data_IF_166187648842
#
_entry.id   IF_166187648842
#
_cell.length_a   1.000
_cell.length_b   1.000
_cell.length_c   1.000
_cell.angle_alpha   90.00
_cell.angle_beta   90.00
_cell.angle_gamma   90.00
#
_symmetry.space_group_name_H-M   'P 1'
#
loop_
_entity.id
_entity.type
_entity.pdbx_description
1 polymer ?
#
# COMPACT_ATOMS: atom_id res chain seq x y z
N UNK A 1 9.91 15.14 -6.95
CA UNK A 1 10.51 16.26 -6.68
C UNK A 1 12.29 16.53 -6.02
N UNK A 2 12.44 17.85 -6.12
CA UNK A 2 14.10 17.89 -5.94
C UNK A 2 13.74 18.31 -4.78
N UNK A 3 12.86 19.06 -3.86
CA UNK A 3 12.65 18.77 -2.44
C UNK A 3 12.47 17.66 -1.58
N UNK A 4 11.41 16.23 -2.15
CA UNK A 4 11.22 15.62 -1.81
C UNK A 4 12.87 14.59 -1.95
N UNK A 5 13.51 14.75 -3.29
CA UNK A 5 14.29 13.76 -2.97
C UNK A 5 15.44 14.62 -1.90
N UNK A 6 15.97 15.49 -1.78
CA UNK A 6 16.64 15.98 -0.91
C UNK A 6 16.67 15.06 0.37
N UNK A 7 14.92 15.53 0.82
CA UNK A 7 14.54 14.68 2.24
C UNK A 7 14.65 13.21 2.08
N UNK A 8 14.67 12.09 1.13
CA UNK A 8 14.92 10.61 1.23
C UNK A 8 16.01 10.57 0.88
N UNK A 9 17.18 10.89 0.03
CA UNK A 9 18.20 10.71 -0.43
C UNK A 9 19.43 10.14 0.84
N UNK A 10 19.19 11.56 1.74
CA UNK A 10 20.56 11.07 2.84
C UNK A 10 20.17 9.89 3.63
N UNK A 11 18.25 9.14 3.73
CA UNK A 11 18.26 7.85 4.31
C UNK A 11 18.10 7.10 3.94
N UNK A 12 17.98 7.03 2.26
CA UNK A 12 17.70 5.85 1.58
C UNK A 12 19.37 5.24 1.58
N UNK A 13 20.05 6.35 0.96
CA UNK A 13 21.69 5.69 0.98
C UNK A 13 22.32 4.98 2.21
N UNK A 14 21.60 5.11 2.79
CA UNK A 14 22.03 4.38 4.34
C UNK A 14 21.20 3.11 4.27
N UNK A 15 19.93 2.85 4.20
CA UNK A 15 19.13 1.77 4.69
C UNK A 15 19.04 0.96 3.32
N UNK A 16 18.82 1.35 2.14
CA UNK A 16 18.62 0.70 1.39
C UNK A 16 19.80 -0.31 1.42
N UNK A 17 21.40 -0.30 0.77
CA UNK A 17 21.80 -1.36 1.11
C UNK A 17 21.86 -1.92 2.12
N UNK A 18 21.61 -1.78 3.58
CA UNK A 18 21.24 -3.17 4.45
C UNK A 18 19.94 -3.79 4.55
N UNK A 19 19.23 -3.15 3.88
CA UNK A 19 17.80 -4.03 3.72
C UNK A 19 17.38 -4.21 2.31
N UNK A 20 17.83 -4.62 1.61
CA UNK A 20 17.59 -4.58 -0.17
C UNK A 20 16.08 -5.39 0.18
N UNK A 21 15.08 -4.71 -0.71
CA UNK A 21 13.93 -5.48 -0.72
C UNK A 21 12.99 -5.14 0.37
N UNK A 22 13.38 -4.74 1.36
CA UNK A 22 12.40 -4.37 2.41
C UNK A 22 12.13 -2.97 2.52
N UNK A 23 12.77 -1.87 2.10
CA UNK A 23 12.52 -0.29 1.99
C UNK A 23 11.65 0.10 0.79
N UNK A 24 10.22 0.37 1.41
CA UNK A 24 9.05 1.01 0.74
C UNK A 24 9.12 2.07 0.35
N UNK A 25 9.44 2.65 -1.23
CA UNK A 25 9.20 4.32 -1.04
C UNK A 25 8.01 4.47 -1.36
N UNK A 26 7.60 5.79 -0.56
CA UNK A 26 5.86 6.10 -1.21
C UNK A 26 6.28 7.58 -2.01
N UNK A 27 6.14 7.25 -2.98
CA UNK A 27 5.84 7.93 -3.71
C UNK A 27 4.82 8.28 -4.98
N UNK A 28 4.82 9.24 -5.68
CA UNK A 28 4.00 9.10 -6.80
C UNK A 28 5.04 10.00 -8.04
N UNK A 29 6.34 10.31 -7.73
CA UNK A 29 7.33 10.74 -8.52
C UNK A 29 7.90 10.12 -9.16
N UNK A 30 7.66 9.73 -10.66
CA UNK A 30 8.92 9.02 -11.24
C UNK A 30 10.23 8.88 -11.07
N UNK A 31 10.67 10.30 -11.32
CA UNK A 31 12.44 10.47 -11.18
C UNK A 31 12.39 10.34 -9.27
N UNK A 32 11.80 10.15 -8.77
CA UNK A 32 12.25 10.08 -7.04
C UNK A 32 12.30 8.19 -7.04
N UNK A 33 11.71 7.70 -8.27
CA UNK A 33 11.28 6.02 -7.75
C UNK A 33 12.85 6.15 -8.44
N UNK A 34 12.80 6.79 -9.93
CA UNK A 34 13.80 6.12 -10.61
C UNK A 34 15.34 6.43 -9.65
N UNK A 35 15.64 7.06 -9.36
CA UNK A 35 16.60 7.48 -8.14
C UNK A 35 16.89 6.45 -6.55
N UNK A 36 15.89 6.12 -6.61
CA UNK A 36 15.33 5.22 -5.17
C UNK A 36 16.10 3.87 -5.81
N UNK A 37 15.61 3.29 -6.82
CA UNK A 37 15.73 2.15 -7.58
C UNK A 37 17.24 1.89 -8.14
N UNK A 38 17.93 3.26 -8.38
CA UNK A 38 19.16 3.33 -9.04
C UNK A 38 20.41 2.86 -7.79
N UNK A 39 19.61 2.86 -6.51
CA UNK A 39 20.73 2.50 -5.45
C UNK A 39 20.37 1.33 -4.74
N UNK A 40 19.45 0.35 -5.04
CA UNK A 40 19.63 -0.57 -5.31
C UNK A 40 17.43 -1.28 -4.71
N UNK A 41 17.57 -2.44 -4.36
CA UNK A 41 16.05 -3.25 -4.23
C UNK A 41 15.41 -2.16 -3.56
N UNK A 42 14.08 -2.07 -3.78
CA UNK A 42 13.17 -1.46 -3.16
C UNK A 42 11.84 -1.86 -3.21
N UNK A 43 10.55 -1.17 -2.60
CA UNK A 43 9.50 -1.80 -2.59
C UNK A 43 8.66 -0.27 -3.60
N UNK A 44 8.31 -0.60 -4.56
CA UNK A 44 7.61 0.89 -4.94
C UNK A 44 6.14 0.73 -4.28
N UNK A 45 6.16 2.31 -3.40
CA UNK A 45 4.46 2.30 -3.29
C UNK A 45 4.23 3.66 -4.36
N UNK A 46 2.98 3.50 -4.85
CA UNK A 46 2.40 4.66 -5.22
C UNK A 46 0.90 4.42 -4.80
N UNK A 47 0.43 5.34 -3.57
CA UNK A 47 -0.39 5.57 -3.37
C UNK A 47 -1.75 6.06 -4.27
N UNK A 48 -1.26 6.74 -5.72
CA UNK A 48 -2.33 7.20 -6.62
C UNK A 48 -2.80 6.27 -7.42
N UNK A 49 -2.75 4.85 -7.22
CA UNK A 49 -2.91 3.50 -8.11
C UNK A 49 -2.48 3.75 -9.76
N UNK A 50 -0.99 4.26 -9.79
CA UNK A 50 -0.13 4.13 -11.16
C UNK A 50 -1.12 4.69 -11.59
N UNK A 51 -1.81 6.13 -11.70
CA UNK A 51 -2.26 7.18 -12.28
C UNK A 51 -0.93 7.80 -13.50
N UNK A 52 -0.24 7.77 -13.18
CA UNK A 52 1.26 7.78 -14.00
C UNK A 52 1.84 6.97 -14.84
N UNK A 53 1.53 7.47 -16.09
CA UNK A 53 2.20 6.16 -16.90
C UNK A 53 3.68 5.97 -17.37
N UNK A 54 4.01 7.26 -16.88
CA UNK A 54 5.98 7.18 -16.36
C UNK A 54 6.11 6.46 -16.04
N UNK A 55 5.40 6.23 -14.26
CA UNK A 55 5.83 5.03 -13.37
C UNK A 55 5.18 3.98 -13.57
N UNK A 56 4.19 3.86 -14.52
CA UNK A 56 3.77 2.12 -15.14
C UNK A 56 5.22 1.84 -16.26
N UNK A 57 5.35 2.97 -17.07
CA UNK A 57 6.99 2.54 -17.80
C UNK A 57 7.75 1.73 -17.02
N UNK A 58 8.20 2.92 -15.86
CA UNK A 58 8.82 2.42 -14.81
C UNK A 58 9.18 1.20 -14.22
N UNK A 59 8.05 0.92 -13.87
CA UNK A 59 7.79 -0.09 -12.51
C UNK A 59 7.95 -1.97 -13.89
N UNK A 60 7.10 -1.16 -15.30
CA UNK A 60 7.64 -2.52 -16.33
C UNK A 60 9.15 -2.92 -16.62
N UNK A 61 9.94 -1.57 -16.76
CA UNK A 61 11.44 -1.63 -16.97
C UNK A 61 12.04 -2.40 -15.86
N UNK A 62 11.77 -1.59 -14.81
CA UNK A 62 12.56 -1.71 -13.43
C UNK A 62 12.01 -3.36 -12.99
N UNK A 63 11.01 -3.72 -13.06
CA UNK A 63 10.34 -5.02 -12.39
C UNK A 63 10.67 -4.74 -10.89
N UNK A 64 10.57 -3.86 -10.21
CA UNK A 64 10.22 -4.29 -8.54
C UNK A 64 9.59 -4.59 -8.04
N UNK A 65 9.47 -5.12 -6.66
CA UNK A 65 8.38 -5.04 -5.85
C UNK A 65 7.28 -3.77 -5.77
N UNK A 66 5.55 -4.12 -6.07
CA UNK A 66 5.31 -2.66 -5.98
C UNK A 66 3.79 -3.05 -5.46
N UNK A 67 3.76 -1.57 -4.56
CA UNK A 67 2.21 -1.76 -3.92
C UNK A 67 1.30 -0.97 -5.02
N UNK A 68 0.34 -1.48 -5.07
CA UNK A 68 -0.94 -0.72 -6.08
C UNK A 68 -1.91 -0.42 -4.97
N UNK A 69 -2.51 1.06 -4.74
CA UNK A 69 -3.25 1.17 -3.67
C UNK A 69 -4.17 1.70 -4.57
N UNK A 70 -5.94 1.10 -3.98
CA UNK A 70 -7.00 1.66 -4.24
C UNK A 70 -7.35 3.36 -3.39
N UNK A 71 -7.09 4.33 -5.09
CA UNK A 71 -7.64 5.68 -4.36
C UNK A 71 -8.60 6.11 -5.45
N UNK A 72 -10.23 6.45 -4.96
CA UNK A 72 -11.25 6.84 -5.84
C UNK A 72 -11.19 7.95 -6.31
N UNK A 73 -9.82 8.91 -6.55
CA UNK A 73 -10.09 10.05 -6.93
C UNK A 73 -8.21 10.23 -7.29
N UNK A 74 -8.43 11.39 -7.99
CA UNK A 74 -6.91 11.91 -8.33
C UNK A 74 -5.92 12.02 -6.99
N UNK A 75 -6.22 12.24 -5.82
CA UNK A 75 -5.71 12.50 -4.42
C UNK A 75 -6.30 12.37 -3.26
N UNK A 76 -5.99 11.25 -2.08
CA UNK A 76 -6.66 11.61 -0.83
C UNK A 76 -7.37 12.87 -0.51
N UNK A 77 -7.17 13.60 -0.90
CA UNK A 77 -8.01 14.90 -0.43
C UNK A 77 -9.38 14.90 -1.32
N UNK A 78 -8.70 15.36 -2.15
CA UNK A 78 -10.20 14.87 -2.93
C UNK A 78 -11.55 13.88 -3.00
N UNK A 79 -10.47 12.30 -2.83
CA UNK A 79 -11.06 11.30 -1.98
C UNK A 79 -12.20 11.31 -0.87
N UNK A 80 -11.98 12.18 0.27
CA UNK A 80 -12.41 12.79 0.93
C UNK A 80 -13.42 13.62 1.20
N UNK A 81 -13.33 14.63 -0.45
CA UNK A 81 -14.58 15.30 -0.50
C UNK A 81 -15.59 15.07 -1.41
N UNK A 82 -15.62 13.70 -1.99
CA UNK A 82 -16.62 13.15 -2.77
C UNK A 82 -17.71 12.13 -2.09
N UNK A 83 -18.66 11.53 -2.95
CA UNK A 83 -19.83 10.52 -2.59
C UNK A 83 -18.78 9.04 -2.47
N UNK A 84 -17.99 8.47 -1.03
CA UNK A 84 -17.73 7.62 -0.68
C UNK A 84 -17.96 6.09 -1.10
N UNK A 85 -16.89 5.72 -1.95
CA UNK A 85 -17.17 4.07 -2.05
C UNK A 85 -17.81 3.19 -1.08
N UNK A 86 -18.93 2.68 -1.10
CA UNK A 86 -19.60 1.83 -0.62
C UNK A 86 -19.51 0.20 -0.81
N UNK A 87 -18.86 -0.02 -2.09
CA UNK A 87 -18.71 -1.84 -2.56
C UNK A 87 -17.26 -2.13 -2.77
N UNK A 88 -17.14 -3.13 -1.69
CA UNK A 88 -16.12 -4.07 -1.88
C UNK A 88 -15.62 -5.12 -3.28
N UNK A 89 -16.63 -5.21 -3.72
CA UNK A 89 -16.48 -5.63 -5.52
C UNK A 89 -15.82 -4.75 -6.28
N UNK A 90 -16.31 -3.31 -6.31
CA UNK A 90 -15.33 -2.31 -6.70
C UNK A 90 -14.45 -2.12 -6.93
N UNK A 91 -14.21 -2.22 -5.55
CA UNK A 91 -12.36 -1.84 -4.95
C UNK A 91 -11.78 -3.22 -5.37
N UNK A 92 -12.16 -4.41 -5.19
CA UNK A 92 -11.18 -5.38 -6.40
C UNK A 92 -11.36 -5.20 -8.08
N UNK A 93 -12.05 -5.14 -7.80
CA UNK A 93 -12.49 -5.00 -9.60
C UNK A 93 -11.04 -3.80 -10.09
N UNK A 94 -11.23 -2.81 -9.76
CA UNK A 94 -10.43 -1.81 -10.11
C UNK A 94 -9.10 -1.76 -9.53
N UNK A 95 -8.56 -2.81 -8.77
CA UNK A 95 -7.21 -3.30 -8.19
C UNK A 95 -6.68 -4.59 -9.12
N UNK A 96 -7.54 -5.19 -9.78
CA UNK A 96 -7.57 -6.40 -10.46
C UNK A 96 -7.07 -5.77 -11.97
N UNK A 97 -7.94 -4.39 -12.22
CA UNK A 97 -7.52 -4.14 -13.43
C UNK A 97 -6.43 -3.58 -13.69
N UNK A 98 -6.08 -2.54 -12.43
CA UNK A 98 -4.24 -2.18 -13.15
C UNK A 98 -3.37 -3.16 -12.90
N UNK A 99 -3.48 -4.77 -11.96
CA UNK A 99 -3.05 -5.55 -11.60
C UNK A 99 -2.57 -6.45 -13.32
N UNK A 100 -3.72 -6.59 -13.57
CA UNK A 100 -4.05 -7.26 -15.02
C UNK A 100 -3.56 -6.54 -16.40
N UNK A 101 -3.25 -4.92 -16.16
CA UNK A 101 -2.49 -4.64 -16.87
C UNK A 101 -0.85 -4.53 -17.00
N UNK A 102 -1.12 -4.36 -15.56
CA UNK A 102 0.99 -5.01 -15.49
C UNK A 102 1.24 -6.09 -15.85
N UNK A 103 0.63 -7.01 -15.42
CA UNK A 103 1.28 -8.29 -16.06
C UNK A 103 0.94 -8.62 -17.36
N UNK A 104 -0.26 -7.92 -18.00
CA UNK A 104 -0.26 -8.01 -19.71
C UNK A 104 1.32 -7.38 -20.11
N UNK A 105 2.34 -6.66 -19.44
CA UNK A 105 3.37 -5.72 -20.08
C UNK A 105 4.22 -6.74 -19.56
N UNK A 106 4.33 -7.23 -18.62
CA UNK A 106 5.02 -8.50 -18.70
C UNK A 106 5.78 -8.05 -17.09
N UNK A 107 5.36 -7.50 -16.23
CA UNK A 107 5.55 -7.95 -14.63
C UNK A 107 5.05 -8.71 -13.70
N UNK A 108 5.56 -9.91 -12.97
CA UNK A 108 5.25 -10.87 -12.49
C UNK A 108 4.29 -10.58 -11.59
N UNK A 109 3.26 -11.38 -11.25
CA UNK A 109 2.16 -11.37 -10.03
C UNK A 109 2.80 -11.24 -9.18
N UNK A 110 3.76 -12.33 -8.70
CA UNK A 110 4.62 -12.24 -7.29
C UNK A 110 5.05 -10.45 -7.18
N UNK A 111 5.40 -9.71 -7.89
CA UNK A 111 5.90 -8.36 -7.81
C UNK A 111 5.11 -7.62 -7.49
N UNK A 112 3.58 -7.78 -7.29
CA UNK A 112 2.22 -6.57 -7.42
C UNK A 112 1.87 -7.35 -5.91
N UNK A 113 1.57 -6.44 -4.77
CA UNK A 113 1.12 -6.11 -3.72
C UNK A 113 -0.28 -5.36 -3.73
N UNK A 114 -1.20 -5.51 -3.79
CA UNK A 114 -2.85 -4.94 -3.53
C UNK A 114 -2.91 -4.57 -1.96
N UNK A 115 -3.33 -3.32 -2.31
CA UNK A 115 -4.19 -2.33 -1.23
C UNK A 115 -5.37 -1.71 -1.27
N UNK A 116 -6.58 -2.30 -0.28
CA UNK A 116 -7.71 -1.77 -1.00
C UNK A 116 -8.19 -0.51 -0.47
N UNK A 117 -6.54 0.52 0.03
CA UNK A 117 -6.74 1.78 0.13
C UNK A 117 -7.47 1.85 1.46
N UNK A 118 -7.37 2.02 2.45
CA UNK A 118 -8.37 1.55 4.26
C UNK A 118 -8.33 3.22 4.61
N UNK A 119 -9.58 3.76 4.46
CA UNK A 119 -9.68 5.73 5.30
C UNK A 119 -9.41 6.21 3.90
N UNK A 120 -9.21 5.99 2.79
CA UNK A 120 -9.27 6.70 1.17
C UNK A 120 -10.95 6.48 0.29
N UNK A 121 -11.49 7.48 0.88
CA UNK A 121 -13.11 7.76 -0.17
C UNK A 121 -13.58 6.90 0.08
N UNK A 122 -13.85 6.31 1.65
CA UNK A 122 -14.73 5.02 1.70
C UNK A 122 -15.45 4.48 3.13
N UNK A 123 -16.38 4.48 3.36
CA UNK A 123 -17.47 4.04 4.17
C UNK A 123 -17.10 3.97 5.45
N UNK A 124 -17.28 3.68 6.38
CA UNK A 124 -16.86 2.70 7.88
C UNK A 124 -17.19 1.42 7.69
N UNK A 125 -18.50 1.22 7.16
CA UNK A 125 -18.73 -0.45 7.06
C UNK A 125 -17.62 -0.94 5.76
N UNK A 126 -17.57 -0.25 4.59
CA UNK A 126 -16.61 -0.76 3.82
C UNK A 126 -15.06 -0.88 4.35
N UNK A 127 -14.94 0.30 5.17
CA UNK A 127 -13.42 0.04 5.46
C UNK A 127 -13.33 -1.28 6.78
N UNK A 128 -13.92 -1.69 7.15
CA UNK A 128 -14.13 -2.76 8.06
C UNK A 128 -14.41 -3.97 7.01
N UNK A 129 -14.81 -4.10 6.04
CA UNK A 129 -15.44 -5.41 5.16
C UNK A 129 -13.78 -5.43 4.78
N UNK A 130 -12.88 -4.57 3.77
CA UNK A 130 -11.83 -4.56 3.19
C UNK A 130 -10.75 -4.53 4.02
N UNK A 131 -11.03 -5.13 5.48
CA UNK A 131 -9.99 -5.71 6.35
C UNK A 131 -9.73 -7.41 6.19
N UNK A 132 -10.86 -7.36 5.06
CA UNK A 132 -10.82 -9.21 4.43
C UNK A 132 -9.96 -9.16 3.25
N UNK A 133 -9.90 -8.53 2.80
CA UNK A 133 -9.39 -7.79 1.28
C UNK A 133 -8.90 -8.83 0.41
N UNK A 134 -8.16 -9.58 1.29
CA UNK A 134 -7.23 -10.72 0.67
C UNK A 134 -7.94 -11.95 0.18
N UNK A 135 -8.84 -12.52 0.61
CA UNK A 135 -10.02 -13.50 0.87
C UNK A 135 -10.39 -13.41 -0.97
N UNK A 136 -10.76 -11.82 -0.90
CA UNK A 136 -11.20 -11.18 -2.65
C UNK A 136 -10.34 -11.66 -3.81
N UNK A 137 -9.18 -11.87 -3.54
CA UNK A 137 -7.74 -11.50 -4.69
C UNK A 137 -6.76 -12.54 -4.06
N UNK A 138 -7.28 -13.73 -4.45
CA UNK A 138 -6.76 -15.30 -4.48
C UNK A 138 -5.73 -15.20 -5.42
N UNK A 139 -4.31 -15.43 -4.96
CA UNK A 139 -3.08 -15.19 -5.51
C UNK A 139 -2.69 -14.29 -5.69
N UNK A 140 -2.24 -12.63 -4.98
CA UNK A 140 -1.99 -11.42 -4.71
C UNK A 140 -1.36 -11.78 -3.79
N UNK A 141 -0.77 -11.24 -3.18
CA UNK A 141 0.00 -10.34 -1.93
C UNK A 141 -0.82 -9.29 -1.35
N UNK A 142 -1.59 -9.13 -0.02
CA UNK A 142 -2.18 -8.19 -0.13
C UNK A 142 -1.44 -6.94 1.35
N UNK A 143 -1.60 -5.56 1.03
CA UNK A 143 -1.04 -4.91 2.06
C UNK A 143 -2.16 -4.27 2.58
N UNK A 144 -2.40 -4.48 4.15
CA UNK A 144 -3.41 -3.43 4.79
C UNK A 144 -2.95 -2.20 5.68
N UNK A 145 -3.20 -0.82 5.31
CA UNK A 145 -2.79 0.04 5.99
C UNK A 145 -4.19 0.74 6.67
N UNK A 146 -4.46 0.43 8.03
CA UNK A 146 -5.48 0.92 8.95
C UNK A 146 -5.18 1.69 9.81
N UNK A 147 -3.83 1.42 10.21
CA UNK A 147 -3.39 2.05 11.45
C UNK A 147 -4.45 3.36 11.43
N UNK A 148 -4.41 4.17 12.52
CA UNK A 148 -4.95 5.25 13.46
C UNK A 148 -6.09 5.64 12.31
N UNK A 149 -6.49 5.04 11.37
CA UNK A 149 -7.55 5.35 10.46
C UNK A 149 -9.24 5.84 10.91
N UNK A 150 -9.54 6.53 10.55
CA UNK A 150 -11.21 7.33 11.08
C UNK A 150 -12.01 6.29 11.21
N UNK A 151 -12.06 4.72 10.47
CA UNK A 151 -13.16 3.93 10.40
C UNK A 151 -12.50 3.77 11.94
N UNK A 152 -11.52 3.20 12.41
CA UNK A 152 -11.57 3.06 13.80
C UNK A 152 -11.96 3.99 15.15
N UNK A 153 -12.91 4.66 14.42
CA UNK A 153 -13.63 5.88 15.68
C UNK A 153 -12.34 6.56 16.60
N UNK A 154 -12.97 7.10 17.56
CA UNK A 154 -12.46 7.65 18.60
C UNK A 154 -11.58 7.54 19.10
N UNK A 155 -11.10 6.63 19.34
CA UNK A 155 -10.64 5.27 20.13
C UNK A 155 -9.21 5.34 19.15
N UNK A 156 -9.05 5.85 17.95
CA UNK A 156 -8.26 5.06 16.59
C UNK A 156 -6.66 5.29 17.09
N UNK A 157 -6.35 6.54 18.07
CA UNK A 157 -5.00 6.84 18.08
C UNK A 157 -4.43 5.88 19.66
N UNK A 158 -5.19 4.87 20.10
CA UNK A 158 -5.01 4.10 21.19
C UNK A 158 -4.42 2.57 20.29
N UNK A 159 -3.59 1.82 21.28
CA UNK A 159 -3.43 0.78 20.60
C UNK A 159 -4.53 -0.80 20.67
N UNK A 160 -5.40 -0.58 20.92
CA UNK A 160 -6.23 -2.21 21.03
C UNK A 160 -7.05 -1.87 19.82
N UNK A 161 -7.55 -0.81 19.30
CA UNK A 161 -8.56 -0.85 18.23
C UNK A 161 -8.08 -1.41 16.71
N UNK A 162 -6.26 -0.79 16.62
CA UNK A 162 -5.67 -0.89 16.12
C UNK A 162 -5.32 -2.42 15.81
N UNK A 163 -5.07 -2.90 16.69
CA UNK A 163 -4.34 -4.49 17.09
C UNK A 163 -5.96 -5.22 17.00
N UNK A 164 -6.70 -4.87 17.42
CA UNK A 164 -8.16 -5.42 16.66
C UNK A 164 -8.80 -5.72 15.16
N UNK A 165 -8.31 -4.80 14.56
CA UNK A 165 -8.45 -4.26 13.15
C UNK A 165 -6.58 -5.28 12.63
N UNK A 166 -6.17 -5.34 12.87
CA UNK A 166 -4.80 -5.91 12.42
C UNK A 166 -4.88 -7.89 12.42
N UNK A 167 -6.14 -8.32 13.62
CA UNK A 167 -6.22 -9.58 13.69
C UNK A 167 -6.86 -9.71 12.71
N UNK A 168 -8.19 -9.14 11.93
CA UNK A 168 -8.99 -9.52 11.27
C UNK A 168 -8.23 -9.53 9.78
N UNK A 169 -7.17 -8.51 9.80
CA UNK A 169 -6.80 -8.57 8.45
C UNK A 169 -5.88 -9.66 8.46
N UNK A 170 -4.68 -10.27 9.05
CA UNK A 170 -4.00 -11.29 9.42
C UNK A 170 -4.83 -12.70 9.78
N UNK A 171 -6.39 -12.54 9.61
CA UNK A 171 -7.12 -14.22 10.04
C UNK A 171 -7.53 -13.98 8.66
N UNK A 172 -7.80 -13.35 7.98
CA UNK A 172 -7.96 -13.45 6.43
C UNK A 172 -7.11 -12.87 5.45
N UNK A 173 -5.64 -13.52 5.89
CA UNK A 173 -4.31 -13.62 4.89
C UNK A 173 -3.43 -12.90 4.31
N UNK A 174 -4.08 -11.34 4.99
CA UNK A 174 -2.92 -10.43 4.93
C UNK A 174 -1.68 -10.68 5.02
N UNK A 175 -0.38 -10.01 4.08
CA UNK A 175 0.77 -10.47 4.24
C UNK A 175 1.74 -9.19 4.71
N UNK A 176 0.96 -8.36 4.62
CA UNK A 176 1.85 -6.82 4.81
C UNK A 176 0.79 -5.60 5.66
N UNK A 177 1.34 -5.88 7.08
CA UNK A 177 0.16 -4.26 7.61
C UNK A 177 1.23 -3.72 7.59
N UNK A 178 0.63 -2.26 7.19
CA UNK A 178 1.07 -1.09 7.36
C UNK A 178 0.75 0.26 8.38
N UNK A 179 1.85 -0.12 9.46
CA UNK A 179 1.21 0.37 11.25
C UNK A 179 2.16 1.37 11.73
N UNK A 180 1.90 2.69 12.88
CA UNK A 180 2.78 3.12 13.25
C UNK A 180 3.33 3.01 14.69
N UNK A 181 2.56 1.77 15.63
CA UNK A 181 3.39 1.20 16.46
C UNK A 181 3.68 -0.27 16.10
N UNK A 182 4.72 -0.50 15.38
CA UNK A 182 5.49 -1.30 15.49
C UNK A 182 5.22 -2.75 16.30
N UNK A 183 5.95 -2.10 17.94
CA UNK A 183 6.15 -3.11 19.03
C UNK A 183 4.63 -3.47 19.19
N UNK A 184 4.13 -2.93 19.74
CA UNK A 184 2.70 -3.56 19.47
C UNK A 184 1.81 -4.67 18.30
N UNK A 185 1.99 -4.45 17.01
CA UNK A 185 1.65 -5.25 16.27
C UNK A 185 2.86 -6.91 15.95
N UNK A 186 3.88 -5.99 16.65
CA UNK A 186 5.02 -7.55 16.49
C UNK A 186 4.11 -8.36 17.82
N UNK A 187 3.69 -8.21 18.73
CA UNK A 187 3.48 -9.13 19.94
C UNK A 187 2.31 -10.25 19.37
N UNK A 188 1.53 -9.88 17.98
CA UNK A 188 0.46 -10.47 17.03
C UNK A 188 1.25 -11.71 17.12
N UNK A 189 0.53 -13.25 16.93
CA UNK A 189 1.52 -14.55 16.04
C UNK A 189 0.96 -14.18 14.84
N UNK A 190 2.68 -14.18 14.46
CA UNK A 190 2.90 -14.39 13.14
C UNK A 190 3.47 -13.40 12.49
N UNK A 191 3.08 -11.85 12.96
CA UNK A 191 3.65 -10.96 12.69
C UNK A 191 5.60 -10.78 12.76
N UNK A 192 6.28 -11.06 11.76
CA UNK A 192 7.36 -10.28 11.99
C UNK A 192 7.67 -8.82 11.57
N UNK A 193 8.09 -7.89 12.75
CA UNK A 193 8.72 -6.44 11.83
C UNK A 193 9.42 -6.46 11.01
N UNK A 194 9.41 -5.77 10.00
CA UNK A 194 10.69 -5.66 8.71
C UNK A 194 10.74 -4.30 8.94
#
# INVERSE_FOLDING_TARGET
DEEEWARLEPVLRILIPKHPGQISVDSYHPATIQKALDMGDIIVNDITGLQNPAMVALVVEKCPTIIISHLPAPDAQTAHQQEPVTSADQVRDDLLNIAAMLESKGLPRECIILDPGIGFGKTMELNWELLKFADMVPGYSVMIGHSRKRFLGEHRMETEPNLEAAKIAIAHGCAYLRVHDIHAHATLPGVIPS
#
